data_IF_610562906443
#
_entry.id   IF_610562906443
#
_cell.length_a   1.000
_cell.length_b   1.000
_cell.length_c   1.000
_cell.angle_alpha   90.00
_cell.angle_beta   90.00
_cell.angle_gamma   90.00
#
_symmetry.space_group_name_H-M   'P 1'
#
loop_
_entity.id
_entity.type
_entity.pdbx_description
1 polymer ?
#
# COMPACT_ATOMS: atom_id res chain seq x y z
N UNK A 1 32.06 -16.32 2.43
CA UNK A 1 30.72 -16.89 3.31
C UNK A 1 30.33 -18.13 2.87
N UNK A 2 30.64 -19.10 3.71
CA UNK A 2 30.28 -19.94 3.61
C UNK A 2 28.51 -20.35 2.85
N UNK A 3 28.62 -21.46 2.30
CA UNK A 3 26.74 -21.85 1.86
C UNK A 3 25.74 -21.62 2.99
N UNK A 4 26.11 -22.15 4.08
CA UNK A 4 25.35 -21.79 5.28
C UNK A 4 24.82 -20.71 6.14
N UNK A 5 25.68 -19.26 5.17
CA UNK A 5 24.95 -18.41 5.44
C UNK A 5 24.19 -18.08 4.51
N UNK A 6 23.86 -18.42 3.70
CA UNK A 6 22.81 -17.83 2.31
C UNK A 6 21.09 -18.49 3.32
N UNK A 7 21.15 -19.29 3.93
CA UNK A 7 20.00 -20.02 3.91
C UNK A 7 19.02 -19.32 5.63
N UNK A 8 19.69 -18.22 6.13
CA UNK A 8 19.31 -17.99 7.51
C UNK A 8 18.64 -16.06 7.72
N UNK A 9 16.75 -16.30 6.83
CA UNK A 9 15.91 -16.05 6.82
C UNK A 9 14.52 -16.14 7.67
N UNK A 10 13.69 -15.54 8.51
CA UNK A 10 12.67 -16.05 8.68
C UNK A 10 11.49 -15.00 8.10
N UNK A 11 10.51 -15.16 7.59
CA UNK A 11 9.26 -14.43 8.08
C UNK A 11 8.21 -14.59 8.66
N UNK A 12 8.14 -13.75 9.38
CA UNK A 12 6.99 -13.72 10.78
C UNK A 12 5.68 -12.65 10.36
N UNK A 13 4.36 -12.99 10.44
CA UNK A 13 3.35 -12.43 10.33
C UNK A 13 2.84 -12.37 11.53
N UNK A 14 2.09 -10.76 11.69
CA UNK A 14 1.23 -10.16 12.55
C UNK A 14 -0.28 -10.40 12.29
N UNK A 15 -1.19 -9.94 13.12
CA UNK A 15 -2.21 -9.75 12.47
C UNK A 15 -2.81 -8.93 11.89
N UNK A 16 -2.48 -8.05 11.29
CA UNK A 16 -3.01 -7.19 9.89
C UNK A 16 -3.12 -7.45 8.72
N UNK A 17 -2.16 -8.66 8.74
CA UNK A 17 -2.67 -8.80 7.25
C UNK A 17 -1.55 -10.27 6.86
N UNK A 18 -2.28 -11.49 7.72
CA UNK A 18 -1.63 -12.69 8.00
C UNK A 18 -1.55 -13.26 6.20
N UNK A 19 -2.90 -13.27 5.62
CA UNK A 19 -3.01 -14.01 4.10
C UNK A 19 -1.62 -13.42 3.87
N UNK A 20 -1.46 -11.93 3.44
CA UNK A 20 -0.54 -11.52 2.37
C UNK A 20 0.94 -12.38 2.71
N UNK A 21 0.76 -11.97 3.99
CA UNK A 21 2.64 -12.87 4.75
C UNK A 21 2.50 -14.32 4.55
N UNK A 22 1.45 -14.65 4.05
CA UNK A 22 1.86 -16.41 3.77
C UNK A 22 2.13 -16.12 2.26
N UNK A 23 1.22 -15.41 1.30
CA UNK A 23 1.64 -15.32 -0.08
C UNK A 23 3.06 -14.69 -0.45
N UNK A 24 3.42 -13.78 0.61
CA UNK A 24 5.12 -13.16 0.33
C UNK A 24 5.91 -14.55 1.10
N UNK A 25 5.76 -15.09 1.85
CA UNK A 25 6.15 -16.13 2.32
C UNK A 25 6.94 -17.59 1.28
N UNK A 26 5.38 -17.85 0.79
CA UNK A 26 5.44 -18.79 -0.43
C UNK A 26 6.31 -18.20 -1.80
N UNK A 27 5.86 -17.16 -1.93
CA UNK A 27 6.47 -16.56 -3.06
C UNK A 27 8.13 -16.38 -2.22
N UNK A 28 8.98 -16.08 -1.70
CA UNK A 28 10.21 -16.74 -0.82
C UNK A 28 10.60 -18.18 -0.65
N UNK A 29 9.61 -18.89 -0.84
CA UNK A 29 10.21 -20.80 -1.09
C UNK A 29 10.22 -20.82 0.98
N UNK A 30 9.82 -19.88 1.84
CA UNK A 30 10.04 -20.37 3.15
C UNK A 30 8.42 -20.52 3.84
N UNK A 31 8.47 -21.32 4.80
CA UNK A 31 7.45 -21.22 5.95
C UNK A 31 7.24 -19.76 6.87
N UNK A 32 6.07 -19.75 7.36
CA UNK A 32 6.10 -18.19 8.14
C UNK A 32 6.28 -18.91 9.59
N UNK A 33 7.64 -18.10 9.93
CA UNK A 33 7.81 -18.38 11.59
C UNK A 33 6.83 -18.58 12.27
N UNK A 34 7.32 -19.66 13.17
CA UNK A 34 6.19 -19.77 14.72
C UNK A 34 6.30 -18.63 15.47
N UNK A 35 5.26 -18.19 16.00
CA UNK A 35 4.79 -16.78 16.56
C UNK A 35 3.36 -16.77 16.63
N UNK A 36 3.18 -16.58 18.77
CA UNK A 36 1.48 -16.08 19.11
C UNK A 36 1.67 -14.53 19.15
N UNK A 37 0.11 -13.93 18.63
CA UNK A 37 -0.16 -12.67 19.38
C UNK A 37 -1.32 -12.59 19.65
N UNK A 38 -1.35 -12.37 21.07
CA UNK A 38 -2.73 -12.07 21.82
C UNK A 38 -3.20 -11.11 22.54
N UNK A 39 -4.58 -10.44 22.33
CA UNK A 39 -5.02 -9.52 23.49
C UNK A 39 -5.26 -10.51 24.65
N UNK A 40 -4.83 -9.28 25.73
CA UNK A 40 -5.33 -10.02 27.02
C UNK A 40 -6.61 -9.41 27.33
N UNK A 41 -7.57 -9.46 28.51
CA UNK A 41 -8.56 -9.41 28.59
C UNK A 41 -8.85 -7.67 28.97
N UNK A 42 -8.30 -7.11 29.36
CA UNK A 42 -7.91 -6.00 29.93
C UNK A 42 -7.05 -5.01 28.26
N UNK A 43 -7.20 -5.12 27.19
CA UNK A 43 -6.39 -4.84 26.01
C UNK A 43 -4.86 -4.93 26.03
N UNK A 44 -3.79 -5.30 26.94
CA UNK A 44 -2.88 -5.59 26.69
C UNK A 44 -2.28 -6.83 25.58
N UNK A 45 -1.28 -6.44 24.98
CA UNK A 45 -0.73 -7.32 23.95
C UNK A 45 0.07 -8.06 24.62
N UNK A 46 -0.10 -9.21 24.06
CA UNK A 46 1.16 -10.41 24.49
C UNK A 46 2.07 -11.12 23.34
N UNK A 47 3.17 -11.35 23.09
CA UNK A 47 3.54 -11.69 21.92
C UNK A 47 4.62 -12.85 22.53
N UNK A 48 4.61 -14.19 21.49
CA UNK A 48 5.48 -14.67 21.70
C UNK A 48 5.84 -15.59 20.92
N UNK A 49 7.66 -15.70 20.72
CA UNK A 49 8.27 -16.67 19.57
C UNK A 49 8.66 -17.86 19.98
N UNK A 50 7.75 -18.73 19.26
CA UNK A 50 7.75 -20.20 19.79
C UNK A 50 9.26 -20.78 18.50
N UNK A 51 9.95 -19.89 18.24
CA UNK A 51 11.34 -20.74 17.20
C UNK A 51 12.03 -19.56 18.04
N UNK A 52 13.61 -20.76 17.36
CA UNK A 52 14.55 -19.59 17.25
C UNK A 52 15.22 -18.51 16.25
N UNK A 53 15.18 -17.16 16.61
CA UNK A 53 15.56 -16.53 15.80
C UNK A 53 17.24 -15.65 15.78
N UNK A 54 17.94 -16.68 16.59
CA UNK A 54 19.04 -15.75 17.17
C UNK A 54 20.11 -15.91 15.58
N UNK A 55 20.48 -14.82 15.49
CA UNK A 55 21.28 -14.83 13.83
C UNK A 55 20.97 -15.09 12.68
N UNK A 56 19.56 -14.90 12.38
CA UNK A 56 18.85 -14.75 11.55
C UNK A 56 18.85 -13.11 11.12
N UNK A 57 18.30 -12.79 9.82
CA UNK A 57 17.64 -11.67 9.26
C UNK A 57 16.14 -12.21 9.15
N UNK A 58 15.24 -10.90 10.29
CA UNK A 58 13.52 -11.35 10.76
C UNK A 58 13.58 -10.19 9.63
N UNK A 59 12.00 -11.03 8.70
CA UNK A 59 11.20 -10.14 8.02
C UNK A 59 9.92 -10.22 8.85
N UNK A 60 9.30 -8.72 9.24
CA UNK A 60 8.08 -9.38 10.14
C UNK A 60 7.09 -7.68 9.16
N UNK A 61 6.11 -8.45 8.50
CA UNK A 61 5.12 -8.32 7.71
C UNK A 61 4.05 -7.47 9.12
N UNK A 62 3.67 -6.78 8.61
CA UNK A 62 2.00 -6.06 9.36
C UNK A 62 1.88 -5.07 8.62
N UNK A 63 0.47 -4.90 8.17
CA UNK A 63 -0.34 -3.68 8.27
C UNK A 63 -1.06 -3.40 8.67
N UNK A 64 -0.48 -1.82 8.91
CA UNK A 64 -0.87 -0.78 9.96
C UNK A 64 -2.07 -0.39 9.69
N UNK A 65 -3.29 -0.88 9.30
CA UNK A 65 -4.72 -0.32 9.06
C UNK A 65 -5.60 -0.38 10.71
N UNK A 66 -6.68 -0.30 10.02
CA UNK A 66 -7.50 -0.40 12.00
C UNK A 66 -7.55 -1.93 12.16
N UNK A 67 -7.34 -2.64 13.47
CA UNK A 67 -7.25 -1.08 14.71
C UNK A 67 -5.70 -0.77 14.41
N UNK A 68 -5.37 0.58 13.73
CA UNK A 68 -4.26 1.13 13.54
C UNK A 68 -3.12 1.23 15.11
N UNK A 69 -3.69 1.51 16.09
CA UNK A 69 -2.72 1.65 17.22
C UNK A 69 -2.16 0.25 17.83
N UNK A 70 -3.54 -0.88 17.70
CA UNK A 70 -2.80 -2.14 18.52
C UNK A 70 -2.21 -2.49 17.43
N UNK A 71 -2.14 -2.48 15.97
CA UNK A 71 -1.37 -2.96 14.77
C UNK A 71 0.27 -2.45 14.79
N UNK A 72 0.35 -1.41 15.10
CA UNK A 72 1.55 -0.55 16.19
C UNK A 72 2.33 -0.65 17.28
N UNK A 73 1.46 -1.20 18.04
CA UNK A 73 1.93 -2.02 19.39
C UNK A 73 2.25 -3.30 19.21
N UNK A 74 1.89 -4.10 18.62
CA UNK A 74 2.34 -5.54 18.21
C UNK A 74 3.53 -5.12 17.68
N UNK A 75 3.19 -4.79 16.58
CA UNK A 75 4.98 -4.19 16.05
C UNK A 75 5.95 -3.76 16.30
N UNK A 76 5.93 -2.98 17.48
CA UNK A 76 6.93 -2.58 18.30
C UNK A 76 6.94 -3.24 19.40
N UNK A 77 6.14 -4.34 20.09
CA UNK A 77 6.37 -5.36 20.85
C UNK A 77 7.00 -6.31 20.24
N UNK A 78 6.87 -7.14 19.03
CA UNK A 78 7.53 -7.88 18.26
C UNK A 78 9.00 -7.64 18.20
N UNK A 79 9.23 -6.41 17.14
CA UNK A 79 10.36 -6.00 17.15
C UNK A 79 11.45 -5.92 18.61
N UNK A 80 10.86 -5.67 19.45
CA UNK A 80 11.76 -5.78 21.08
C UNK A 80 11.69 -7.26 21.40
N UNK A 81 10.80 -7.96 20.92
CA UNK A 81 11.17 -9.45 21.39
C UNK A 81 12.46 -10.07 20.49
N UNK A 82 12.45 -9.97 18.95
CA UNK A 82 13.25 -10.40 18.25
C UNK A 82 14.87 -9.69 18.49
N UNK A 83 14.62 -8.29 18.88
CA UNK A 83 16.08 -7.88 19.80
C UNK A 83 16.69 -8.73 20.97
N UNK A 84 15.53 -8.96 21.94
CA UNK A 84 15.96 -9.55 22.95
C UNK A 84 16.46 -11.11 22.67
N UNK A 85 15.88 -11.79 21.67
CA UNK A 85 15.85 -12.90 21.11
C UNK A 85 17.46 -12.96 20.46
N UNK A 86 18.12 -12.15 20.01
CA UNK A 86 18.91 -11.76 18.96
C UNK A 86 18.99 -12.05 17.51
N UNK A 87 17.87 -11.17 17.21
CA UNK A 87 17.72 -11.51 15.81
C UNK A 87 19.15 -10.85 14.67
N UNK A 88 19.47 -10.98 14.09
CA UNK A 88 20.96 -10.33 13.57
C UNK A 88 20.07 -9.02 12.88
N UNK A 89 19.64 -9.48 12.17
CA UNK A 89 18.58 -7.60 11.34
C UNK A 89 16.92 -8.22 11.74
N UNK A 90 16.01 -6.64 11.68
CA UNK A 90 14.61 -6.85 11.82
C UNK A 90 14.50 -5.68 10.80
N UNK A 91 13.81 -6.74 9.63
CA UNK A 91 13.49 -6.05 8.59
C UNK A 91 11.80 -6.05 8.61
N UNK A 92 11.00 -4.40 9.25
CA UNK A 92 10.03 -4.28 8.86
C UNK A 92 9.09 -4.52 7.50
N UNK A 93 8.64 -5.44 7.11
CA UNK A 93 7.83 -5.40 5.79
C UNK A 93 6.29 -4.71 6.24
N UNK A 94 5.91 -3.34 5.66
CA UNK A 94 4.95 -2.35 5.98
C UNK A 94 4.10 -2.54 4.56
N UNK A 95 2.84 -3.20 4.41
CA UNK A 95 2.29 -3.28 3.02
C UNK A 95 1.71 -1.88 2.72
N UNK A 96 0.77 -1.58 4.26
CA UNK A 96 0.40 0.00 4.52
C UNK A 96 1.07 0.62 5.75
N UNK A 97 1.38 1.71 5.36
CA UNK A 97 1.72 2.79 6.71
C UNK A 97 0.53 3.98 7.19
N UNK A 98 0.31 2.72 8.12
CA UNK A 98 -0.63 3.98 9.00
C UNK A 98 -0.13 5.30 9.30
N UNK A 99 -0.76 6.66 9.59
CA UNK A 99 -0.53 7.43 9.66
C UNK A 99 0.47 8.11 8.48
N UNK A 100 0.41 7.67 7.97
CA UNK A 100 1.65 8.24 6.36
C UNK A 100 0.61 9.65 6.03
N UNK A 101 -0.62 9.99 6.14
CA UNK A 101 -1.00 11.22 5.83
C UNK A 101 -0.94 12.19 6.78
N UNK A 102 -0.35 12.25 8.03
CA UNK A 102 -0.02 13.16 8.82
C UNK A 102 1.51 13.57 9.00
N UNK A 103 2.11 13.77 7.48
CA UNK A 103 3.40 13.56 6.99
C UNK A 103 3.92 15.38 6.93
N UNK A 104 2.86 16.24 7.38
CA UNK A 104 3.03 17.32 7.59
C UNK A 104 2.12 18.45 8.34
N UNK A 105 2.59 19.20 9.01
CA UNK A 105 1.44 20.34 9.96
C UNK A 105 0.98 20.99 8.91
N UNK A 106 -0.35 20.64 9.15
CA UNK A 106 -1.19 21.38 8.03
C UNK A 106 -2.16 22.68 8.69
N UNK A 107 -2.02 22.79 9.92
CA UNK A 107 -2.34 24.18 11.25
C UNK A 107 -0.83 23.92 11.94
N UNK A 108 -0.71 25.70 12.84
CA UNK A 108 -0.12 25.33 14.00
C UNK A 108 -0.67 24.64 14.99
N UNK A 109 0.86 23.86 15.27
CA UNK A 109 0.52 23.08 16.52
C UNK A 109 -0.10 21.78 16.07
N UNK A 110 0.06 21.22 14.94
CA UNK A 110 -0.22 19.97 14.50
C UNK A 110 1.15 19.13 15.17
N UNK A 111 0.86 17.79 14.77
CA UNK A 111 1.88 16.36 15.16
C UNK A 111 2.49 16.37 13.94
N UNK A 112 3.61 16.11 13.10
CA UNK A 112 3.95 15.42 12.33
C UNK A 112 4.20 13.70 13.11
N UNK A 113 3.06 13.12 12.93
CA UNK A 113 2.76 11.36 13.42
C UNK A 113 3.72 10.84 12.91
N UNK A 114 3.31 10.49 11.45
CA UNK A 114 4.45 10.10 10.21
C UNK A 114 5.84 9.80 10.37
N UNK A 115 6.25 10.72 10.84
CA UNK A 115 7.55 10.86 11.70
C UNK A 115 8.12 10.46 12.91
N UNK A 116 6.97 10.57 14.12
CA UNK A 116 6.82 9.70 15.09
C UNK A 116 6.63 8.51 15.38
N UNK A 117 6.13 7.86 13.78
CA UNK A 117 6.02 6.35 13.93
C UNK A 117 7.24 6.27 13.47
N UNK A 118 7.94 6.59 12.51
CA UNK A 118 9.50 6.35 11.94
C UNK A 118 10.65 6.44 13.24
N UNK A 119 10.52 7.32 14.07
CA UNK A 119 11.31 7.15 15.24
C UNK A 119 11.35 5.50 15.70
N UNK A 120 9.49 5.68 16.28
CA UNK A 120 9.58 4.34 17.30
C UNK A 120 9.48 3.18 16.90
N UNK A 121 9.57 2.97 15.33
CA UNK A 121 10.02 1.78 14.41
C UNK A 121 11.91 1.76 14.55
N UNK A 122 12.38 3.09 14.55
CA UNK A 122 13.84 2.75 14.54
C UNK A 122 14.34 2.75 15.75
N UNK A 123 13.84 3.11 16.90
CA UNK A 123 13.99 2.91 18.72
C UNK A 123 14.03 1.81 19.17
N UNK A 124 13.00 0.88 18.75
CA UNK A 124 12.75 -0.21 19.02
C UNK A 124 13.33 -1.29 18.57
N UNK A 125 14.54 -0.94 17.40
CA UNK A 125 15.27 -1.72 16.52
C UNK A 125 14.81 -2.11 15.53
N UNK A 126 14.36 -1.65 14.50
CA UNK A 126 14.15 -1.70 13.12
C UNK A 126 15.25 -1.16 12.57
N UNK A 127 15.87 -2.32 11.83
CA UNK A 127 16.80 -2.15 11.04
C UNK A 127 16.84 -2.13 9.26
N UNK A 128 15.50 -1.86 8.95
CA UNK A 128 15.36 -1.21 7.53
C UNK A 128 13.59 -1.36 7.37
N UNK A 129 13.02 -0.63 6.94
CA UNK A 129 11.81 -0.68 6.61
C UNK A 129 11.60 -0.69 4.77
N UNK A 130 10.45 -1.57 4.28
CA UNK A 130 10.21 -2.08 2.88
C UNK A 130 8.28 -2.26 3.34
N UNK A 131 8.19 -0.96 2.47
CA UNK A 131 6.92 -0.52 2.46
C UNK A 131 6.41 -0.45 0.77
N UNK A 132 5.25 0.00 0.56
CA UNK A 132 3.96 -0.02 -0.57
C UNK A 132 3.79 1.20 -0.69
N UNK A 133 3.79 2.29 -1.82
CA UNK A 133 3.10 3.74 -2.18
C UNK A 133 2.91 4.24 -0.61
N UNK A 134 4.03 5.01 -0.21
CA UNK A 134 3.86 5.60 0.77
C UNK A 134 3.08 7.32 0.38
N UNK A 135 2.13 7.36 0.87
CA UNK A 135 1.16 8.98 1.16
C UNK A 135 2.03 9.96 0.41
N UNK A 136 3.29 10.21 0.46
CA UNK A 136 4.23 11.33 0.02
C UNK A 136 5.61 10.66 0.12
N UNK A 137 6.43 10.37 -1.03
CA UNK A 137 7.63 9.78 -1.14
C UNK A 137 8.95 10.64 -0.11
N UNK A 138 8.58 11.63 0.48
CA UNK A 138 9.42 12.25 1.38
C UNK A 138 9.12 12.02 2.91
N UNK A 139 8.36 10.87 3.30
CA UNK A 139 8.22 9.92 4.52
C UNK A 139 9.49 9.20 4.32
N UNK A 140 9.84 9.07 3.54
CA UNK A 140 11.19 8.12 3.41
C UNK A 140 12.20 8.54 4.23
N UNK A 141 12.71 9.92 4.20
CA UNK A 141 13.43 10.98 4.54
C UNK A 141 12.92 11.11 6.39
N UNK A 142 11.92 10.64 6.83
CA UNK A 142 11.72 10.28 8.36
C UNK A 142 12.51 9.57 8.51
N UNK A 143 12.46 8.42 8.02
CA UNK A 143 13.55 7.39 8.94
C UNK A 143 14.79 7.36 9.00
N UNK A 144 15.81 6.87 10.31
CA UNK A 144 17.23 7.31 10.16
C UNK A 144 17.88 5.95 9.84
N UNK A 145 16.72 4.79 9.22
CA UNK A 145 17.14 3.37 8.84
C UNK A 145 16.72 3.30 7.02
N UNK A 146 17.33 2.55 6.42
CA UNK A 146 17.08 1.98 5.62
C UNK A 146 15.57 2.33 4.90
N UNK A 147 15.11 2.78 3.77
CA UNK A 147 13.49 2.33 3.26
C UNK A 147 13.64 2.38 1.81
N UNK A 148 13.12 1.12 1.77
CA UNK A 148 12.76 0.51 0.43
C UNK A 148 10.90 0.93 0.06
N UNK A 149 10.68 1.65 -0.39
CA UNK A 149 9.05 2.24 -0.77
C UNK A 149 9.34 1.56 -2.01
N UNK A 150 8.02 0.60 -2.16
CA UNK A 150 7.88 -0.15 -4.06
C UNK A 150 6.30 0.27 -4.27
N UNK A 151 6.47 0.47 -5.50
CA UNK A 151 5.30 1.04 -6.43
C UNK A 151 4.46 0.07 -6.85
N UNK A 152 3.05 0.33 -6.57
CA UNK A 152 1.84 -0.64 -7.21
C UNK A 152 1.49 -0.17 -9.07
N UNK A 153 2.00 0.96 -9.31
CA UNK A 153 1.51 1.02 -10.76
C UNK A 153 1.90 -0.07 -11.73
N UNK A 154 3.62 -0.52 -11.73
CA UNK A 154 3.30 -2.13 -12.79
C UNK A 154 2.14 -2.47 -12.62
N UNK A 155 1.80 -3.19 -11.27
CA UNK A 155 0.59 -4.28 -11.01
C UNK A 155 -0.62 -3.45 -11.99
N UNK A 156 -1.40 -2.54 -11.41
CA UNK A 156 -1.91 -1.29 -12.24
C UNK A 156 -2.23 -1.64 -13.53
N UNK A 157 -0.89 -1.28 -13.85
CA UNK A 157 -0.85 -1.00 -15.58
C UNK A 157 -0.65 -2.17 -16.26
N UNK A 158 -0.45 -3.38 -15.65
CA UNK A 158 -0.92 -5.03 -16.26
C UNK A 158 -1.85 -5.49 -16.11
N UNK A 159 -2.79 -4.88 -15.06
CA UNK A 159 -4.01 -5.38 -14.60
C UNK A 159 -5.21 -4.62 -15.91
N UNK A 160 -4.96 -3.31 -16.07
CA UNK A 160 -5.39 -2.43 -17.37
C UNK A 160 -4.55 -3.19 -18.42
N UNK A 161 -3.80 -2.83 -19.29
CA UNK A 161 -2.98 -3.66 -20.60
C UNK A 161 -3.90 -5.06 -20.84
N UNK A 162 -3.90 -5.93 -19.91
CA UNK A 162 -4.82 -7.49 -20.26
C UNK A 162 -6.02 -7.31 -20.33
N UNK A 163 -6.39 -5.71 -20.24
CA UNK A 163 -8.19 -5.81 -20.35
C UNK A 163 -8.03 -4.89 -21.97
N UNK A 164 -7.02 -4.48 -22.49
CA UNK A 164 -6.88 -3.57 -23.79
C UNK A 164 -7.48 -2.62 -23.53
N UNK A 165 -7.13 -1.79 -22.17
CA UNK A 165 -7.47 -0.55 -21.64
C UNK A 165 -5.62 -0.04 -21.65
N UNK A 166 -5.44 0.65 -23.09
CA UNK A 166 -4.17 1.33 -23.62
C UNK A 166 -4.87 2.61 -24.98
N UNK A 167 -3.74 3.40 -24.78
CA UNK A 167 -3.62 4.19 -26.26
C UNK A 167 -4.76 5.24 -25.73
N UNK A 168 -5.46 5.94 -27.41
CA UNK A 168 -6.15 7.03 -27.18
C UNK A 168 -7.67 7.46 -26.19
N UNK A 169 -7.98 6.28 -26.53
CA UNK A 169 -9.72 5.84 -26.37
C UNK A 169 -9.34 5.83 -24.41
N UNK A 170 -8.65 5.75 -24.16
CA UNK A 170 -7.97 6.11 -22.58
C UNK A 170 -7.68 7.11 -21.87
N UNK A 171 -8.18 7.53 -20.35
CA UNK A 171 -7.18 8.69 -19.77
C UNK A 171 -7.17 8.39 -18.70
N UNK A 172 -5.87 8.64 -17.72
CA UNK A 172 -5.82 8.04 -16.51
C UNK A 172 -6.16 9.44 -16.10
N UNK A 173 -6.85 9.50 -14.68
CA UNK A 173 -7.42 10.55 -14.12
C UNK A 173 -6.79 10.60 -12.69
N UNK A 174 -6.34 11.52 -12.15
CA UNK A 174 -5.77 11.88 -10.78
C UNK A 174 -7.21 12.82 -10.22
N UNK A 175 -8.07 12.10 -9.26
CA UNK A 175 -9.02 12.55 -8.59
C UNK A 175 -9.17 13.82 -8.03
N UNK A 176 -7.97 14.47 -7.62
CA UNK A 176 -7.27 15.52 -6.74
C UNK A 176 -6.17 15.80 -6.84
N UNK A 177 -5.62 16.88 -7.03
CA UNK A 177 -4.36 17.93 -7.66
C UNK A 177 -3.35 16.80 -6.61
N UNK A 178 -3.75 16.56 -5.56
CA UNK A 178 -2.59 15.79 -5.11
C UNK A 178 -1.30 14.57 -5.74
N UNK A 179 -2.41 13.81 -6.43
CA UNK A 179 -2.08 12.85 -6.96
C UNK A 179 -2.19 12.83 -8.68
N UNK A 180 -1.57 14.29 -8.85
CA UNK A 180 -0.81 14.04 -10.50
C UNK A 180 0.12 13.34 -11.19
N UNK A 181 1.11 13.59 -10.32
CA UNK A 181 2.20 12.62 -10.19
C UNK A 181 2.03 10.92 -10.26
N UNK A 182 1.21 10.61 -9.84
CA UNK A 182 0.99 9.11 -9.45
C UNK A 182 -0.13 8.88 -10.90
N UNK A 183 -0.90 9.40 -11.08
CA UNK A 183 -1.39 9.30 -12.88
C UNK A 183 -0.77 9.75 -13.45
N UNK A 184 0.52 10.35 -13.73
CA UNK A 184 1.40 10.41 -14.76
C UNK A 184 2.00 9.36 -15.06
N UNK A 185 2.48 8.26 -13.73
CA UNK A 185 2.97 7.57 -13.96
C UNK A 185 2.70 6.22 -14.55
N UNK A 186 1.04 5.79 -14.06
CA UNK A 186 0.38 4.72 -14.91
C UNK A 186 -0.04 5.25 -16.66
N UNK A 187 -0.18 6.89 -16.28
CA UNK A 187 -0.39 7.02 -17.59
C UNK A 187 0.82 6.80 -18.76
N UNK A 188 1.79 6.87 -18.36
CA UNK A 188 3.34 6.55 -18.76
C UNK A 188 3.53 4.75 -19.16
N UNK A 189 2.55 4.02 -18.32
CA UNK A 189 2.85 2.93 -18.49
C UNK A 189 1.92 2.41 -19.59
N UNK A 190 0.73 3.08 -19.59
CA UNK A 190 -0.68 2.86 -19.75
C UNK A 190 -0.74 3.20 -21.67
N UNK A 191 0.32 4.14 -21.78
CA UNK A 191 0.48 4.84 -23.10
C UNK A 191 -1.09 5.60 -23.46
N UNK A 192 -1.30 6.44 -22.46
CA UNK A 192 -2.56 7.17 -22.53
C UNK A 192 -2.20 8.90 -22.16
N UNK A 193 -2.90 9.29 -22.20
CA UNK A 193 -3.23 11.48 -21.90
C UNK A 193 -3.38 10.83 -20.14
N UNK A 194 -3.56 12.41 -19.64
CA UNK A 194 -3.69 12.72 -18.17
C UNK A 194 -5.04 13.70 -17.92
N UNK A 195 -5.68 13.21 -17.29
CA UNK A 195 -6.67 14.03 -17.19
C UNK A 195 -7.00 14.50 -15.35
N UNK A 196 -7.14 15.53 -15.01
CA UNK A 196 -7.35 16.14 -13.01
C UNK A 196 -8.74 16.50 -13.36
N UNK A 197 -9.10 16.16 -12.04
CA UNK A 197 -10.54 16.60 -11.52
C UNK A 197 -9.97 17.38 -10.19
N UNK A 198 -10.31 18.79 -10.73
CA UNK A 198 -9.93 19.84 -9.66
C UNK A 198 -11.51 20.12 -8.93
N UNK A 199 -11.46 20.65 -7.17
CA UNK A 199 -12.64 21.05 -6.73
C UNK A 199 -12.44 22.70 -6.41
N UNK A 200 -12.93 23.61 -7.09
CA UNK A 200 -12.64 25.07 -6.67
C UNK A 200 -13.29 25.25 -5.64
N UNK A 201 -14.36 24.89 -4.80
CA UNK A 201 -14.26 24.97 -3.31
C UNK A 201 -14.32 23.45 -2.45
N UNK A 202 -13.21 23.42 -1.32
CA UNK A 202 -13.69 22.44 -0.75
C UNK A 202 -14.62 22.28 0.06
N UNK A 203 -15.10 21.09 0.18
CA UNK A 203 -16.57 20.50 0.93
C UNK A 203 -17.85 20.61 -0.17
N UNK A 204 -17.59 21.34 -1.30
CA UNK A 204 -18.50 21.80 -2.53
C UNK A 204 -18.73 20.08 -3.45
N UNK A 205 -18.96 19.57 -3.79
CA UNK A 205 -18.74 18.43 -4.37
C UNK A 205 -19.42 18.42 -5.74
N UNK A 206 -19.84 19.42 -6.08
CA UNK A 206 -20.79 19.78 -7.15
C UNK A 206 -19.61 21.22 -7.94
N UNK A 207 -18.51 21.58 -7.61
CA UNK A 207 -17.99 22.73 -7.69
C UNK A 207 -16.85 22.30 -8.79
N UNK A 208 -16.98 20.81 -9.28
CA UNK A 208 -15.60 20.16 -9.42
C UNK A 208 -16.18 20.20 -11.05
N UNK A 209 -14.53 20.20 -11.81
CA UNK A 209 -14.51 20.61 -12.95
C UNK A 209 -12.79 19.49 -13.59
N UNK A 210 -12.78 19.25 -15.21
CA UNK A 210 -12.13 18.40 -15.02
C UNK A 210 -10.95 19.55 -15.99
N UNK A 211 -9.91 19.30 -15.44
CA UNK A 211 -8.15 19.84 -16.79
C UNK A 211 -7.91 18.45 -17.29
N UNK A 212 -7.96 18.59 -18.68
CA UNK A 212 -7.79 17.63 -19.70
C UNK A 212 -8.92 17.00 -20.63
N UNK A 213 -8.80 16.72 -21.26
CA UNK A 213 -9.77 15.94 -22.23
C UNK A 213 -10.14 14.27 -21.85
N UNK A 214 -11.61 14.48 -21.49
CA UNK A 214 -12.55 13.47 -21.19
C UNK A 214 -13.62 12.86 -22.33
N UNK A 215 -13.98 13.59 -22.89
CA UNK A 215 -15.28 13.85 -23.45
C UNK A 215 -15.03 12.07 -24.35
N UNK A 216 -16.02 11.47 -23.99
CA UNK A 216 -16.23 10.00 -25.65
C UNK A 216 -14.39 9.41 -24.79
N UNK A 217 -13.70 9.16 -23.77
CA UNK A 217 -12.87 8.15 -23.58
C UNK A 217 -13.20 7.38 -21.56
N UNK A 218 -12.55 6.72 -21.71
CA UNK A 218 -13.14 5.64 -20.78
C UNK A 218 -12.03 6.36 -19.71
N UNK A 219 -12.40 6.76 -18.71
CA UNK A 219 -11.32 7.27 -17.51
C UNK A 219 -11.01 6.32 -16.79
N UNK A 220 -9.41 6.32 -16.08
CA UNK A 220 -9.03 5.27 -15.38
C UNK A 220 -8.72 6.51 -13.88
N UNK A 221 -9.29 6.27 -13.10
CA UNK A 221 -9.00 7.00 -11.95
C UNK A 221 -7.97 6.48 -10.89
N UNK A 222 -6.92 7.11 -11.08
CA UNK A 222 -5.59 6.34 -9.66
C UNK A 222 -5.70 7.55 -8.09
N UNK A 223 -5.35 6.97 -7.16
CA UNK A 223 -4.63 7.30 -6.28
C UNK A 223 -4.25 6.51 -5.01
N UNK A 224 -3.93 6.48 -4.06
CA UNK A 224 -2.45 5.56 -2.88
C UNK A 224 -3.49 5.02 -2.22
N UNK A 225 -5.08 5.79 -1.69
CA UNK A 225 -5.78 5.66 -0.33
C UNK A 225 -6.99 5.53 -0.84
N UNK A 226 -7.94 4.49 -1.09
CA UNK A 226 -9.42 4.15 -1.14
C UNK A 226 -10.04 4.23 0.19
N UNK A 227 -10.30 5.32 1.09
CA UNK A 227 -11.07 5.34 2.29
C UNK A 227 -12.80 5.46 2.30
N UNK A 228 -13.27 6.24 2.45
CA UNK A 228 -14.87 5.79 2.48
C UNK A 228 -15.26 6.61 0.81
N UNK A 229 -14.36 6.22 0.13
CA UNK A 229 -14.99 6.55 -1.55
C UNK A 229 -15.16 7.67 -2.10
N UNK A 230 -15.52 8.83 -1.14
CA UNK A 230 -16.44 9.69 -1.38
C UNK A 230 -15.25 10.32 -2.29
N UNK A 231 -13.89 10.99 -2.45
CA UNK A 231 -13.17 11.39 -3.42
C UNK A 231 -13.42 10.64 -4.62
N UNK A 232 -13.65 9.32 -5.03
CA UNK A 232 -13.83 8.11 -6.11
C UNK A 232 -15.18 8.97 -6.54
N UNK A 233 -16.04 8.90 -5.80
CA UNK A 233 -17.74 9.31 -6.03
C UNK A 233 -18.31 10.21 -7.20
N UNK A 234 -17.48 11.15 -5.98
CA UNK A 234 -17.74 12.80 -6.56
C UNK A 234 -16.66 12.77 -7.96
N UNK A 235 -15.39 12.31 -7.82
CA UNK A 235 -14.87 12.42 -9.00
C UNK A 235 -15.42 12.19 -10.27
N UNK A 236 -15.66 10.72 -10.02
CA UNK A 236 -16.76 9.96 -11.14
C UNK A 236 -17.93 11.03 -12.04
N UNK A 237 -18.71 11.48 -10.86
CA UNK A 237 -19.91 12.13 -11.20
C UNK A 237 -19.44 13.78 -12.22
N UNK A 238 -17.89 14.30 -11.15
CA UNK A 238 -17.56 14.85 -12.43
C UNK A 238 -16.63 14.70 -13.55
N UNK A 239 -16.71 13.53 -14.04
CA UNK A 239 -15.98 12.84 -15.05
C UNK A 239 -17.62 13.05 -16.02
N UNK A 240 -18.34 12.13 -15.90
CA UNK A 240 -19.45 11.97 -16.49
C UNK A 240 -19.92 13.25 -16.41
N UNK A 241 -20.23 14.24 -16.43
CA UNK A 241 -20.64 15.26 -16.25
C UNK A 241 -19.73 16.36 -17.46
N UNK A 242 -18.76 15.77 -17.68
CA UNK A 242 -17.84 16.44 -18.35
C UNK A 242 -18.02 15.49 -19.56
N UNK A 243 -18.71 14.26 -19.64
CA UNK A 243 -18.54 13.52 -20.95
C UNK A 243 -17.81 12.50 -21.27
N UNK A 244 -17.05 11.85 -19.97
CA UNK A 244 -16.47 10.41 -20.41
C UNK A 244 -17.59 9.55 -20.15
N UNK A 245 -16.85 8.65 -20.95
CA UNK A 245 -17.94 7.28 -21.55
C UNK A 245 -18.15 6.23 -20.74
N UNK A 246 -16.93 6.16 -19.97
CA UNK A 246 -17.09 5.39 -18.71
C UNK A 246 -15.70 5.46 -17.46
N UNK A 247 -15.77 5.22 -16.39
CA UNK A 247 -14.99 5.37 -15.31
C UNK A 247 -14.55 4.06 -14.26
N UNK A 248 -13.08 3.52 -14.36
CA UNK A 248 -13.04 2.64 -13.71
C UNK A 248 -11.78 3.33 -12.76
N UNK A 249 -11.33 2.87 -11.33
CA UNK A 249 -10.84 3.20 -10.49
C UNK A 249 -10.06 2.53 -10.17
N UNK A 250 -8.44 2.39 -9.24
CA UNK A 250 -8.01 1.99 -8.71
C UNK A 250 -7.36 2.87 -7.41
N UNK A 251 -6.74 1.96 -6.73
CA UNK A 251 -6.09 2.21 -5.40
C UNK A 251 -5.32 1.42 -5.12
N UNK A 252 -3.90 1.83 -4.61
CA UNK A 252 -3.14 1.02 -3.68
C UNK A 252 -3.52 0.42 -2.71
N UNK A 253 -4.11 1.16 -1.44
CA UNK A 253 -4.82 1.04 -0.58
C UNK A 253 -5.84 0.65 -0.36
N UNK A 254 -7.16 0.05 -0.17
CA UNK A 254 -8.36 -0.53 0.27
C UNK A 254 -8.55 -0.04 1.72
N UNK A 255 -8.56 0.71 2.09
CA UNK A 255 -8.97 0.80 3.65
C UNK A 255 -10.66 0.47 3.96
N UNK A 256 -11.39 0.99 2.77
CA UNK A 256 -12.81 0.91 2.54
C UNK A 256 -13.78 1.25 4.08
N UNK A 257 -13.17 2.34 4.48
CA UNK A 257 -13.76 2.50 6.07
C UNK A 257 -15.17 3.14 5.50
N UNK A 258 -16.53 2.46 6.64
CA UNK A 258 -17.58 3.18 6.19
C UNK A 258 -17.67 5.12 6.40
N UNK A 259 -19.24 5.44 5.25
CA UNK A 259 -19.17 4.60 4.14
C UNK A 259 -18.91 4.25 3.15
N UNK A 260 -17.87 3.92 2.59
CA UNK A 260 -16.98 3.34 1.29
C UNK A 260 -17.63 2.42 0.40
N UNK A 261 -18.24 1.53 1.09
CA UNK A 261 -19.12 0.36 0.10
C UNK A 261 -20.49 1.22 -0.63
N UNK A 262 -21.52 1.90 0.59
CA UNK A 262 -22.76 2.72 -0.29
C UNK A 262 -22.47 3.76 -0.79
N UNK A 263 -20.99 4.37 -0.42
CA UNK A 263 -20.76 5.58 -1.80
C UNK A 263 -19.88 4.99 -3.14
N UNK A 264 -19.38 4.22 -2.82
CA UNK A 264 -19.02 3.48 -4.53
C UNK A 264 -19.55 2.59 -5.00
N UNK A 265 -20.90 1.82 -4.32
CA UNK A 265 -22.45 0.99 -5.00
C UNK A 265 -22.90 2.14 -5.77
N UNK A 266 -23.49 3.27 -4.82
CA UNK A 266 -23.88 4.17 -5.35
C UNK A 266 -23.27 5.21 -6.71
N UNK A 267 -22.12 5.25 -7.17
CA UNK A 267 -21.21 5.54 -8.06
C UNK A 267 -21.39 5.30 -9.12
N UNK A 268 -20.98 5.82 -10.30
CA UNK A 268 -21.57 5.54 -11.97
C UNK A 268 -19.71 5.12 -12.14
N UNK A 269 -19.22 4.22 -11.42
CA UNK A 269 -17.83 3.70 -11.31
C UNK A 269 -17.82 2.17 -12.01
N UNK A 270 -17.58 1.43 -12.97
CA UNK A 270 -17.74 0.34 -13.54
C UNK A 270 -16.96 -0.90 -12.96
N UNK A 271 -15.60 -0.45 -12.66
CA UNK A 271 -14.93 -1.21 -12.04
C UNK A 271 -13.43 -0.92 -10.79
N UNK A 272 -13.41 -0.82 -9.97
CA UNK A 272 -12.82 -1.03 -8.61
C UNK A 272 -11.47 -1.48 -8.44
N UNK A 273 -10.38 -1.39 -8.70
CA UNK A 273 -9.34 -2.35 -8.49
C UNK A 273 -8.32 -1.68 -7.42
N UNK A 274 -7.70 -2.78 -6.39
CA UNK A 274 -7.08 -2.21 -4.94
C UNK A 274 -6.44 -3.59 -5.31
N UNK A 275 -5.32 -3.40 -4.30
CA UNK A 275 -4.27 -4.12 -3.89
C UNK A 275 -4.78 -5.14 -2.71
N UNK A 276 -4.10 -5.73 -2.19
CA UNK A 276 -4.39 -7.18 -1.02
C UNK A 276 -3.42 -6.42 -0.21
N UNK A 277 -2.54 -5.03 -0.11
CA UNK A 277 -2.15 -4.81 1.16
C UNK A 277 -2.83 -4.47 1.98
N UNK A 278 -4.17 -4.19 2.13
CA UNK A 278 -4.92 -3.99 3.39
C UNK A 278 -6.01 -4.98 3.55
N UNK A 279 -5.82 -5.91 4.50
CA UNK A 279 -6.95 -6.98 4.83
C UNK A 279 -8.39 -5.81 5.45
N UNK A 280 -9.43 -6.20 4.68
CA UNK A 280 -10.75 -5.58 4.84
C UNK A 280 -11.42 -7.19 4.63
N UNK A 281 -12.87 -7.26 5.87
CA UNK A 281 -13.74 -8.11 5.60
C UNK A 281 -14.71 -7.83 4.37
N UNK A 282 -15.16 -8.73 4.07
CA UNK A 282 -16.58 -8.91 2.69
C UNK A 282 -17.76 -8.03 3.47
N UNK A 283 -17.67 -7.74 4.04
CA UNK A 283 -18.94 -6.39 4.20
C UNK A 283 -18.55 -5.49 3.56
N UNK A 284 -17.81 -5.27 4.07
CA UNK A 284 -16.72 -3.41 3.63
C UNK A 284 -16.41 -3.91 2.42
N UNK A 285 -17.21 -4.66 1.16
CA UNK A 285 -16.18 -4.56 -0.14
C UNK A 285 -17.56 -4.13 -1.30
N UNK A 286 -17.49 -3.35 -2.29
CA UNK A 286 -18.27 -2.82 -2.95
C UNK A 286 -18.56 -4.01 -3.59
N UNK A 287 -19.55 -3.77 -4.75
CA UNK A 287 -20.00 -4.83 -5.71
C UNK A 287 -19.13 -5.34 -6.89
N UNK A 288 -18.55 -4.17 -7.09
CA UNK A 288 -17.16 -4.07 -8.21
C UNK A 288 -16.07 -3.87 -7.90
N UNK A 289 -15.41 -4.77 -6.86
CA UNK A 289 -14.08 -4.54 -6.53
C UNK A 289 -13.88 -5.71 -7.29
N UNK A 290 -12.39 -5.23 -7.54
CA UNK A 290 -11.29 -6.07 -8.00
C UNK A 290 -10.27 -5.97 -7.20
N UNK A 291 -9.25 -7.01 -6.44
CA UNK A 291 -8.30 -7.80 -5.91
C UNK A 291 -7.00 -8.11 -6.51
N UNK A 292 -6.18 -7.34 -6.85
CA UNK A 292 -4.92 -7.74 -7.21
C UNK A 292 -3.46 -8.10 -6.31
N UNK A 293 -2.98 -8.69 -6.15
CA UNK A 293 -1.94 -9.00 -4.89
C UNK A 293 -1.07 -9.07 -5.36
N UNK A 294 -0.28 -7.70 -4.55
CA UNK A 294 0.88 -7.04 -4.20
C UNK A 294 1.86 -8.19 -3.57
N UNK A 295 1.81 -9.64 -3.40
CA UNK A 295 2.61 -10.58 -2.69
C UNK A 295 4.01 -10.91 -3.77
N UNK A 296 4.00 -11.09 -5.19
CA UNK A 296 4.80 -11.24 -5.86
C UNK A 296 6.29 -10.14 -5.97
N UNK A 297 5.21 -8.67 -5.90
CA UNK A 297 6.11 -7.48 -5.53
C UNK A 297 7.26 -7.57 -4.78
N UNK A 298 6.25 -7.94 -3.25
CA UNK A 298 7.01 -7.23 -1.93
C UNK A 298 7.98 -8.33 -1.68
N UNK A 299 7.75 -10.14 -2.30
CA UNK A 299 7.93 -11.27 -2.08
C UNK A 299 9.20 -11.06 -2.53
N UNK A 300 9.41 -10.87 -3.96
CA UNK A 300 10.77 -10.46 -4.90
C UNK A 300 11.83 -9.91 -3.95
N UNK A 301 11.48 -8.23 -3.18
CA UNK A 301 11.63 -7.63 -2.73
C UNK A 301 12.42 -7.96 -1.24
N UNK A 302 11.91 -8.85 -0.58
CA UNK A 302 12.57 -9.19 0.69
C UNK A 302 13.40 -10.12 -0.01
N UNK A 303 13.23 -11.16 -1.30
CA UNK A 303 14.52 -11.96 -1.70
C UNK A 303 15.84 -10.95 -2.10
N UNK A 304 15.83 -10.08 -2.85
CA UNK A 304 16.79 -9.36 -3.28
C UNK A 304 17.29 -8.14 -2.02
N UNK A 305 16.58 -8.29 -0.89
CA UNK A 305 16.93 -7.43 0.16
C UNK A 305 17.77 -8.47 1.01
N UNK A 306 17.50 -9.87 1.06
CA UNK A 306 18.08 -11.00 1.67
C UNK A 306 19.56 -11.34 1.07
N UNK A 307 19.76 -11.65 0.00
CA UNK A 307 20.58 -11.52 -1.40
C UNK A 307 21.17 -10.61 -1.32
N UNK A 308 21.20 -9.62 -0.68
CA UNK A 308 21.60 -7.80 -0.99
C UNK A 308 21.82 -7.25 -2.45
N UNK A 309 21.47 -7.63 -3.19
CA UNK A 309 20.78 -7.78 -4.83
C UNK A 309 19.65 -6.76 -4.39
N UNK A 310 20.05 -5.59 -6.19
CA UNK A 310 19.37 -4.57 -6.31
C UNK A 310 17.93 -4.50 -6.26
N UNK A 311 17.16 -3.80 -5.86
CA UNK A 311 15.80 -4.13 -5.67
C UNK A 311 15.28 -2.47 -6.65
N UNK A 312 15.96 -2.15 -6.98
CA UNK A 312 15.68 -0.85 -8.10
C UNK A 312 14.93 -1.61 -9.64
N UNK A 313 15.24 -2.92 -10.36
CA UNK A 313 14.38 -3.71 -10.94
C UNK A 313 13.07 -3.50 -10.94
N UNK A 314 12.57 -3.86 -9.52
CA UNK A 314 10.97 -3.56 -9.18
C UNK A 314 10.24 -2.48 -9.44
N UNK A 315 11.18 -1.17 -9.64
CA UNK A 315 10.69 -0.18 -9.63
C UNK A 315 10.60 0.45 -11.42
N UNK A 316 10.84 -0.72 -12.13
CA UNK A 316 10.45 -0.67 -14.14
C UNK A 316 10.30 -1.74 -14.02
N UNK A 317 9.67 -2.62 -13.80
CA UNK A 317 9.35 -3.95 -13.84
C UNK A 317 8.66 -3.80 -15.54
N UNK A 318 8.81 -4.74 -15.96
CA UNK A 318 7.97 -4.58 -17.59
C UNK A 318 7.26 -5.93 -17.28
N UNK A 319 6.51 -6.51 -18.38
CA UNK A 319 5.52 -6.70 -18.29
C UNK A 319 6.09 -8.33 -18.33
N UNK A 320 7.15 -9.07 -18.16
CA UNK A 320 7.47 -10.26 -18.55
C UNK A 320 8.22 -10.94 -17.01
N UNK A 321 8.15 -9.99 -16.11
CA UNK A 321 8.18 -10.55 -14.76
C UNK A 321 7.13 -10.72 -13.88
N UNK A 322 5.87 -10.87 -14.26
CA UNK A 322 4.83 -11.01 -13.70
C UNK A 322 3.69 -12.43 -14.32
N UNK A 323 4.33 -13.21 -15.10
CA UNK A 323 3.70 -14.39 -15.70
C UNK A 323 3.98 -15.40 -14.76
#
# INVERSE_FOLDING_TARGET
>A
MSEESKDKFKIFSLNGNRPLAEKIADVCGVPLGKSTVKQFSDGEISINLEETVRGYDVYLVQSTNEPVNDYYLELLIMIDALKRASAKTINVVLPYYGYARQDRTAKPHEPITAKLIANLLSDAGATRVLTLDLHTVQVQGFFDIPVDNLFTMPLFAHYYRRRGMVGDDYVVVSPKNSGVQRARSLAEYLDTAIAIVDVAEEGNPDSGYVIGDVEGRCCIMVDDILNTGEVFSNASKTLRKAGAKEVVACASHGLLSPPAKENLDAADIKDICITDSVLTGPERHPKKLSIISCSDLMGEAVKRIHENESVSPLFTMEQKDFE
#
